data_IF_220309844779
#
_entry.id   IF_220309844779
#
_cell.length_a   1.000
_cell.length_b   1.000
_cell.length_c   1.000
_cell.angle_alpha   90.00
_cell.angle_beta   90.00
_cell.angle_gamma   90.00
#
_symmetry.space_group_name_H-M   'P 1'
#
loop_
_entity.id
_entity.type
_entity.pdbx_description
1 polymer ?
#
# COMPACT_ATOMS: atom_id res chain seq x y z
N UNK A 1 5.55 15.61 34.54
CA UNK A 1 5.22 14.36 33.19
C UNK A 1 6.33 13.67 32.81
N UNK A 2 6.52 12.56 33.57
CA UNK A 2 8.43 12.14 33.24
C UNK A 2 8.49 10.64 33.38
N UNK A 3 7.27 9.98 33.60
CA UNK A 3 7.18 8.73 33.57
C UNK A 3 7.34 7.58 32.87
N UNK A 4 6.49 8.06 31.51
CA UNK A 4 6.04 7.08 30.22
C UNK A 4 7.20 6.53 29.50
N UNK A 5 8.16 7.19 29.16
CA UNK A 5 9.32 6.60 28.80
C UNK A 5 10.37 5.73 29.46
N UNK A 6 10.11 5.10 30.16
CA UNK A 6 10.95 3.98 30.88
C UNK A 6 9.68 2.59 30.79
N UNK A 7 8.37 2.60 30.32
CA UNK A 7 7.96 1.05 29.78
C UNK A 7 7.55 0.79 28.41
N UNK A 8 8.20 -0.67 28.16
CA UNK A 8 8.00 -0.82 26.84
C UNK A 8 6.45 -1.63 27.26
N UNK A 9 5.87 -1.06 25.80
CA UNK A 9 4.28 -1.64 25.49
C UNK A 9 3.96 -2.73 24.57
N UNK A 10 4.63 -3.73 25.36
CA UNK A 10 4.24 -5.11 24.46
C UNK A 10 3.04 -5.61 24.12
N UNK A 11 2.26 -5.16 25.32
CA UNK A 11 0.83 -5.85 25.28
C UNK A 11 -0.37 -5.03 25.10
N UNK A 12 -0.17 -3.74 24.56
CA UNK A 12 -1.16 -2.79 24.29
C UNK A 12 -1.62 -2.96 22.98
N UNK A 13 -3.21 -2.36 22.65
CA UNK A 13 -3.60 -2.88 21.91
C UNK A 13 -3.03 -1.27 20.79
N UNK A 14 -3.31 -1.48 19.23
CA UNK A 14 -2.97 -0.03 18.43
C UNK A 14 -3.87 1.02 18.93
N UNK A 15 -4.84 0.86 19.67
CA UNK A 15 -5.85 1.82 19.59
C UNK A 15 -4.93 2.89 20.92
N UNK A 16 -4.36 2.01 22.05
CA UNK A 16 -3.76 2.66 22.89
C UNK A 16 -2.48 4.12 21.97
N UNK A 17 -1.75 3.41 21.40
CA UNK A 17 -0.79 4.51 20.68
C UNK A 17 -1.16 5.57 19.86
N UNK A 18 -2.42 5.33 19.09
CA UNK A 18 -3.27 6.33 18.23
C UNK A 18 -3.93 7.34 18.96
N UNK A 19 -4.32 7.27 20.39
CA UNK A 19 -4.86 7.85 21.21
C UNK A 19 -3.63 8.70 22.05
N UNK A 20 -2.40 8.00 22.47
CA UNK A 20 -1.52 8.65 22.95
C UNK A 20 -0.81 9.58 21.86
N UNK A 21 -0.70 9.35 20.77
CA UNK A 21 0.04 10.39 19.69
C UNK A 21 -1.32 11.44 18.87
N UNK A 22 -2.14 11.87 19.87
CA UNK A 22 -3.44 12.77 19.69
C UNK A 22 -3.99 12.83 18.93
N UNK A 23 -3.96 11.48 17.63
CA UNK A 23 -4.78 11.62 16.58
C UNK A 23 -6.23 11.15 16.42
N UNK A 24 -6.93 11.83 16.27
CA UNK A 24 -8.41 12.12 16.68
C UNK A 24 -8.75 11.55 15.27
N UNK A 25 -9.33 10.32 15.28
CA UNK A 25 -10.33 9.75 14.30
C UNK A 25 -11.89 10.09 14.19
N UNK A 26 -11.48 11.33 13.45
CA UNK A 26 -13.03 12.41 13.14
C UNK A 26 -13.34 12.34 12.22
N UNK A 27 -13.12 11.11 11.13
CA UNK A 27 -13.86 10.55 10.00
C UNK A 27 -14.93 10.21 10.22
N UNK A 28 -15.67 10.94 9.24
CA UNK A 28 -17.05 10.31 8.45
C UNK A 28 -16.81 9.00 8.37
N UNK A 29 -18.18 8.34 8.27
CA UNK A 29 -18.24 6.34 7.85
C UNK A 29 -18.41 7.14 6.55
N UNK A 30 -18.93 7.99 5.84
CA UNK A 30 -19.02 8.30 4.09
C UNK A 30 -17.86 8.83 3.64
N UNK A 31 -17.06 9.49 3.96
CA UNK A 31 -15.57 9.70 3.41
C UNK A 31 -14.80 8.48 3.51
N UNK A 32 -14.84 7.66 4.46
CA UNK A 32 -14.03 6.46 4.46
C UNK A 32 -14.60 5.35 3.45
N UNK A 33 -15.96 5.20 3.03
CA UNK A 33 -16.59 4.67 2.19
C UNK A 33 -15.95 5.17 0.99
N UNK A 34 -15.92 6.60 0.49
CA UNK A 34 -15.63 7.28 -0.56
C UNK A 34 -13.96 7.11 -0.75
N UNK A 35 -13.33 7.22 0.21
CA UNK A 35 -11.88 6.93 0.23
C UNK A 35 -11.85 5.32 -0.35
N UNK A 36 -12.48 4.74 -0.24
CA UNK A 36 -12.44 2.94 -0.31
C UNK A 36 -12.51 2.73 -1.07
N UNK A 37 -13.69 3.43 -1.94
CA UNK A 37 -14.09 3.02 -3.05
C UNK A 37 -13.09 3.24 -4.69
N UNK A 38 -13.02 4.94 -3.87
CA UNK A 38 -11.56 5.45 -5.11
C UNK A 38 -10.61 5.04 -5.14
N UNK A 39 -10.09 4.84 -3.97
CA UNK A 39 -8.85 3.50 -4.01
C UNK A 39 -8.93 2.39 -4.75
N UNK A 40 -9.51 1.62 -4.21
CA UNK A 40 -10.01 0.32 -4.75
C UNK A 40 -9.69 0.83 -6.64
N UNK A 41 -10.25 1.65 -7.18
CA UNK A 41 -10.46 1.80 -8.72
C UNK A 41 -9.17 1.69 -9.32
N UNK A 42 -8.48 3.01 -8.31
CA UNK A 42 -7.25 2.96 -8.57
C UNK A 42 -5.88 2.05 -8.43
N UNK A 43 -6.33 0.87 -7.10
CA UNK A 43 -5.26 0.12 -6.92
C UNK A 43 -5.42 -0.86 -8.23
N UNK A 44 -6.81 -1.14 -8.66
CA UNK A 44 -7.08 -1.87 -9.39
C UNK A 44 -6.44 -1.79 -10.75
N UNK A 45 -6.47 0.00 -11.29
CA UNK A 45 -5.86 0.34 -12.26
C UNK A 45 -3.93 0.09 -12.52
N UNK A 46 -3.83 0.57 -10.82
CA UNK A 46 -1.67 0.22 -10.88
C UNK A 46 -1.56 -1.88 -11.18
N UNK A 47 -2.60 -2.20 -10.84
CA UNK A 47 -2.15 -3.73 -10.87
C UNK A 47 -2.55 -4.20 -12.36
N UNK A 48 -3.49 -4.13 -13.27
CA UNK A 48 -3.58 -3.71 -14.73
C UNK A 48 -2.43 -3.82 -15.25
N UNK A 49 -1.92 -2.20 -15.20
CA UNK A 49 -1.33 -1.27 -15.95
C UNK A 49 0.35 -2.35 -15.48
N UNK A 50 0.57 -2.27 -14.38
CA UNK A 50 1.58 -3.12 -14.00
C UNK A 50 2.43 -4.59 -14.96
N UNK A 51 0.72 -5.14 -14.81
CA UNK A 51 1.22 -6.49 -14.77
C UNK A 51 1.05 -6.78 -16.26
N UNK A 52 0.28 -5.73 -16.76
CA UNK A 52 0.64 -5.66 -18.81
C UNK A 52 1.86 -5.10 -18.86
N UNK A 53 2.53 -4.60 -18.15
CA UNK A 53 4.14 -4.55 -18.66
C UNK A 53 4.80 -5.61 -18.51
N UNK A 54 5.07 -6.17 -17.03
CA UNK A 54 5.45 -7.57 -16.62
C UNK A 54 4.85 -8.96 -17.85
N UNK A 55 4.21 -8.85 -18.28
CA UNK A 55 3.96 -9.73 -19.74
C UNK A 55 4.26 -9.34 -20.70
N UNK A 56 3.91 -8.14 -21.30
CA UNK A 56 4.84 -7.77 -22.40
C UNK A 56 6.14 -7.53 -22.02
N UNK A 57 7.16 -7.27 -21.19
CA UNK A 57 8.24 -8.17 -21.36
C UNK A 57 8.70 -9.26 -21.68
N UNK A 58 7.56 -9.85 -21.14
CA UNK A 58 8.16 -11.80 -20.84
C UNK A 58 7.69 -12.22 -21.97
N UNK A 59 6.85 -12.24 -22.92
CA UNK A 59 6.10 -11.90 -24.21
C UNK A 59 6.89 -11.87 -25.11
N UNK A 60 7.83 -10.43 -25.28
CA UNK A 60 8.57 -10.34 -26.48
C UNK A 60 10.41 -10.83 -26.22
N UNK A 61 10.55 -11.31 -26.88
CA UNK A 61 12.17 -12.02 -26.78
C UNK A 61 13.07 -10.79 -27.86
N UNK A 62 12.46 -9.44 -28.33
CA UNK A 62 13.28 -8.35 -28.88
C UNK A 62 13.39 -7.89 -27.18
N UNK A 63 12.80 -7.90 -26.29
CA UNK A 63 12.95 -6.79 -25.10
C UNK A 63 13.64 -7.29 -24.07
N UNK A 64 15.13 -8.45 -24.61
CA UNK A 64 15.70 -9.05 -23.31
C UNK A 64 17.53 -8.08 -23.85
N UNK A 65 16.98 -6.54 -23.08
CA UNK A 65 17.93 -6.12 -22.90
C UNK A 65 17.89 -5.71 -21.68
N UNK A 66 19.55 -5.19 -21.11
CA UNK A 66 19.01 -5.03 -19.84
C UNK A 66 18.44 -3.93 -19.01
N UNK A 67 17.69 -3.14 -19.73
CA UNK A 67 16.83 -1.63 -19.54
C UNK A 67 15.69 -2.00 -19.42
N UNK A 68 15.27 -3.46 -19.70
CA UNK A 68 13.66 -3.74 -19.98
C UNK A 68 13.68 -4.81 -18.88
N UNK A 69 14.72 -5.17 -18.28
CA UNK A 69 14.54 -6.14 -17.03
C UNK A 69 14.46 -5.05 -15.69
N UNK A 70 15.17 -3.93 -16.18
CA UNK A 70 14.98 -2.90 -14.96
C UNK A 70 13.27 -2.10 -14.63
N UNK A 71 12.99 -1.67 -16.03
CA UNK A 71 11.55 -1.62 -16.27
C UNK A 71 10.41 -2.82 -15.67
N UNK A 72 10.93 -3.57 -15.91
CA UNK A 72 10.13 -5.34 -15.08
C UNK A 72 10.04 -5.16 -13.84
N UNK A 73 10.68 -5.06 -13.41
CA UNK A 73 11.35 -4.59 -11.64
C UNK A 73 10.74 -3.82 -11.30
N UNK A 74 10.96 -2.20 -11.53
CA UNK A 74 9.76 -1.36 -11.37
C UNK A 74 8.22 -1.33 -11.53
N UNK A 75 8.28 -2.09 -12.02
CA UNK A 75 6.70 -2.51 -12.56
C UNK A 75 5.90 -3.65 -11.46
N UNK A 76 7.29 -4.83 -11.19
CA UNK A 76 6.82 -5.77 -10.08
C UNK A 76 6.78 -5.30 -8.86
N UNK A 77 7.72 -4.01 -8.70
CA UNK A 77 7.31 -3.26 -7.19
C UNK A 77 6.27 -2.37 -7.02
N UNK A 78 6.12 -1.84 -7.99
CA UNK A 78 4.61 -1.17 -8.16
C UNK A 78 3.43 -1.97 -8.05
N UNK A 79 2.94 -3.23 -8.76
CA UNK A 79 2.49 -4.08 -8.99
C UNK A 79 2.43 -5.23 -7.37
N UNK A 80 3.34 -5.12 -6.54
CA UNK A 80 3.75 -5.32 -4.78
C UNK A 80 2.98 -4.36 -3.75
N UNK A 81 3.31 -2.86 -4.54
CA UNK A 81 2.92 -1.99 -3.86
C UNK A 81 1.23 -1.59 -3.89
N UNK A 82 1.06 -1.81 -5.11
CA UNK A 82 -0.57 -2.18 -5.30
C UNK A 82 -1.52 -2.95 -4.60
N UNK A 83 -0.61 -4.38 -4.43
CA UNK A 83 -1.28 -5.29 -3.91
C UNK A 83 -1.09 -5.16 -1.71
N UNK A 84 0.44 -4.50 -1.35
CA UNK A 84 -0.20 -4.24 0.14
C UNK A 84 -0.96 -3.01 0.07
N UNK A 85 -1.60 -1.88 -0.83
CA UNK A 85 -2.68 -1.17 -0.64
C UNK A 85 -4.10 -1.66 -0.92
N UNK A 86 -4.01 -2.79 -1.48
CA UNK A 86 -5.53 -3.42 -0.95
C UNK A 86 -5.26 -4.06 0.01
N UNK A 87 -4.67 -4.27 0.47
CA UNK A 87 -4.57 -4.86 2.21
C UNK A 87 -4.58 -3.92 2.88
N UNK A 88 -4.27 -3.07 3.26
CA UNK A 88 -4.45 -1.57 4.02
C UNK A 88 -5.87 -1.09 3.88
N UNK A 89 -6.40 -1.07 2.78
CA UNK A 89 -7.70 -0.64 2.09
C UNK A 89 -9.04 -1.35 2.94
N UNK A 90 -8.56 -2.99 2.87
CA UNK A 90 -9.80 -3.84 3.59
C UNK A 90 -9.74 -4.62 4.90
N UNK A 91 -7.97 -4.13 5.66
CA UNK A 91 -7.68 -4.78 7.23
C UNK A 91 -7.95 -3.05 7.57
#
# INVERSE_FOLDING_TARGET
MAQQYLSCHYNESMGFFYNNSGQKDEWDKTQLILVQVVGSLFCFFILAANSLVIAAVITNRKFHFPFYYLLSNLAASDFLAGIAYVYLMFN
#
